data_IF_308798474424
#
_entry.id   IF_308798474424
#
_cell.length_a   1.000
_cell.length_b   1.000
_cell.length_c   1.000
_cell.angle_alpha   90.00
_cell.angle_beta   90.00
_cell.angle_gamma   90.00
#
_symmetry.space_group_name_H-M   'P 1'
#
loop_
_entity.id
_entity.type
_entity.pdbx_description
1 polymer ?
#
# COMPACT_ATOMS: atom_id res chain seq x y z
N UNK A 1 -3.99 29.02 6.35
CA UNK A 1 -3.84 28.63 4.95
C UNK A 1 -2.27 28.22 4.61
N UNK A 2 -1.68 27.99 5.16
CA UNK A 2 0.00 27.79 5.44
C UNK A 2 0.73 26.58 5.24
N UNK A 3 -0.29 25.71 6.08
CA UNK A 3 0.20 24.08 6.69
C UNK A 3 -0.39 23.19 5.47
N UNK A 4 -1.05 23.16 3.91
CA UNK A 4 -0.69 22.35 3.02
C UNK A 4 0.35 22.47 1.89
N UNK A 5 1.83 23.28 2.42
CA UNK A 5 2.60 22.87 1.52
C UNK A 5 3.33 21.79 1.64
N UNK A 6 3.65 20.95 3.00
CA UNK A 6 4.89 20.32 3.31
C UNK A 6 4.59 19.53 3.44
N UNK A 7 3.42 18.67 3.22
CA UNK A 7 3.26 16.85 3.27
C UNK A 7 3.02 16.61 1.92
N UNK A 8 3.43 17.32 0.72
CA UNK A 8 3.21 16.95 -0.75
C UNK A 8 4.82 16.29 -0.96
N UNK A 9 6.05 17.15 -0.46
CA UNK A 9 7.07 15.84 -0.52
C UNK A 9 7.51 15.10 0.10
N UNK A 10 6.99 15.10 1.39
CA UNK A 10 7.05 13.85 1.93
C UNK A 10 6.56 12.79 1.24
N UNK A 11 4.76 12.64 1.37
CA UNK A 11 4.10 11.79 0.50
C UNK A 11 4.73 11.35 -0.78
N UNK A 12 5.78 12.19 -2.14
CA UNK A 12 6.27 12.63 -2.65
C UNK A 12 7.77 11.30 -2.67
N UNK A 13 8.61 11.71 -1.45
CA UNK A 13 9.65 10.76 -0.65
C UNK A 13 9.31 9.83 -0.69
N UNK A 14 8.80 9.50 0.36
CA UNK A 14 7.96 7.90 1.11
C UNK A 14 7.40 7.02 -0.48
N UNK A 15 6.67 7.47 -1.44
CA UNK A 15 6.24 6.77 -2.36
C UNK A 15 7.61 6.96 -3.59
N UNK A 16 8.33 7.26 -3.58
CA UNK A 16 9.19 7.20 -4.74
C UNK A 16 9.87 6.19 -3.90
N UNK A 17 10.82 6.34 -2.53
CA UNK A 17 11.29 5.40 -1.72
C UNK A 17 10.86 3.86 -2.27
N UNK A 18 10.13 3.96 -1.34
CA UNK A 18 8.98 2.56 -1.77
C UNK A 18 8.77 2.15 -2.97
N UNK A 19 8.82 2.93 -4.18
CA UNK A 19 8.49 2.63 -5.41
C UNK A 19 10.05 1.72 -5.83
N UNK A 20 11.43 2.60 -5.46
CA UNK A 20 12.58 1.96 -6.33
C UNK A 20 13.11 0.57 -5.09
N UNK A 21 12.50 1.00 -4.03
CA UNK A 21 12.67 -0.75 -3.06
C UNK A 21 11.71 -1.91 -4.12
N UNK A 22 10.56 -2.04 -4.44
CA UNK A 22 9.46 -3.03 -4.84
C UNK A 22 10.20 -2.90 -6.13
N UNK A 23 10.47 -1.93 -7.41
CA UNK A 23 11.26 -2.31 -8.62
C UNK A 23 12.14 -2.87 -8.29
N UNK A 24 13.41 -2.75 -7.48
CA UNK A 24 14.74 -3.78 -7.08
C UNK A 24 14.59 -5.25 -6.62
N UNK A 25 13.19 -5.15 -5.63
CA UNK A 25 12.75 -5.99 -5.13
C UNK A 25 12.02 -7.14 -6.28
N UNK A 26 11.61 -6.76 -7.25
CA UNK A 26 10.78 -7.46 -8.28
C UNK A 26 11.76 -8.39 -9.06
N UNK A 27 13.26 -7.67 -9.31
CA UNK A 27 13.81 -8.39 -9.81
C UNK A 27 14.89 -9.83 -9.04
N UNK A 28 14.53 -10.39 -7.68
CA UNK A 28 15.23 -11.18 -7.12
C UNK A 28 13.61 -12.39 -6.65
N UNK A 29 14.61 -13.56 -6.16
CA UNK A 29 13.76 -14.52 -6.19
C UNK A 29 12.85 -14.11 -4.61
N UNK A 30 12.91 -12.95 -4.13
CA UNK A 30 12.76 -12.72 -2.68
C UNK A 30 11.54 -11.60 -2.80
N UNK A 31 10.50 -12.05 -4.40
CA UNK A 31 10.03 -11.06 -4.49
C UNK A 31 8.67 -11.23 -4.10
N UNK A 32 8.26 -12.62 -3.56
CA UNK A 32 7.03 -13.54 -2.83
C UNK A 32 7.02 -13.04 -1.07
N UNK A 33 8.64 -12.63 -1.05
CA UNK A 33 8.35 -12.53 0.49
C UNK A 33 8.50 -11.07 1.09
N UNK A 34 8.66 -9.85 -0.29
CA UNK A 34 8.36 -7.96 -0.37
C UNK A 34 7.34 -8.20 0.14
N UNK A 35 7.11 -7.33 0.88
CA UNK A 35 5.64 -6.76 1.45
C UNK A 35 5.51 -5.74 0.20
N UNK A 36 4.01 -5.59 0.18
CA UNK A 36 3.79 -4.62 -1.15
C UNK A 36 4.00 -3.09 -0.25
N UNK A 37 4.63 -2.51 -0.31
CA UNK A 37 5.79 -1.38 0.21
C UNK A 37 5.43 -0.13 -0.35
N UNK A 38 4.66 -0.33 -1.40
CA UNK A 38 3.85 1.07 -1.74
C UNK A 38 2.54 1.21 -1.43
N UNK A 39 1.76 -0.31 -1.29
CA UNK A 39 0.23 -0.90 -1.00
C UNK A 39 0.45 0.30 0.49
N UNK A 40 1.43 -0.50 1.34
CA UNK A 40 1.61 0.04 2.50
C UNK A 40 1.56 0.95 3.30
N UNK A 41 2.30 2.38 2.42
CA UNK A 41 3.02 3.55 2.00
C UNK A 41 1.25 4.51 1.72
N UNK A 42 0.77 3.66 0.60
CA UNK A 42 -0.59 4.11 0.56
C UNK A 42 -1.45 4.46 1.42
N UNK A 43 -1.50 2.89 1.84
CA UNK A 43 -2.98 2.84 3.04
C UNK A 43 -2.53 3.89 4.10
N UNK A 44 -1.28 4.11 4.34
CA UNK A 44 -0.94 5.01 5.70
C UNK A 44 -1.05 6.43 5.67
N UNK A 45 -0.50 6.89 3.89
CA UNK A 45 -1.45 8.32 3.81
C UNK A 45 -2.71 8.23 3.55
N UNK A 46 -3.52 7.37 2.89
CA UNK A 46 -4.95 7.14 3.12
C UNK A 46 -5.59 7.40 4.56
N UNK A 47 -5.14 6.42 5.57
CA UNK A 47 -5.48 6.43 6.88
C UNK A 47 -5.39 7.64 7.75
N UNK A 48 -4.12 8.17 7.13
CA UNK A 48 -3.29 9.16 8.31
C UNK A 48 -3.30 11.02 7.50
N UNK A 49 -3.28 10.85 6.47
CA UNK A 49 -3.25 11.65 5.77
C UNK A 49 -4.19 12.84 5.39
N UNK A 50 -3.76 13.99 4.83
CA UNK A 50 -5.42 14.61 4.72
C UNK A 50 -6.32 14.36 3.76
N UNK A 51 -7.48 14.67 3.69
CA UNK A 51 -8.79 14.23 2.76
C UNK A 51 -8.25 13.87 0.88
N UNK A 52 -7.21 15.10 1.05
CA UNK A 52 -6.73 14.62 -0.64
C UNK A 52 -5.99 13.39 -0.89
N UNK A 53 -5.47 12.71 0.22
CA UNK A 53 -4.92 11.73 -0.18
C UNK A 53 -6.07 10.47 -0.19
N UNK A 54 -7.17 10.11 -0.81
CA UNK A 54 -8.42 9.32 -0.67
C UNK A 54 -7.84 8.56 -2.09
N UNK A 55 -9.23 7.91 -2.49
CA UNK A 55 -9.74 6.88 -3.30
C UNK A 55 -9.08 7.30 -4.96
N UNK A 56 -8.61 8.26 -5.24
CA UNK A 56 -8.10 9.21 -6.41
C UNK A 56 -6.43 8.56 -6.07
N UNK A 57 -6.28 9.16 -5.43
CA UNK A 57 -4.83 9.36 -5.19
C UNK A 57 -4.48 7.99 -5.14
N UNK A 58 -5.08 6.67 -4.44
CA UNK A 58 -4.94 5.24 -4.55
C UNK A 58 -4.42 4.73 -5.91
N UNK A 59 -6.05 5.10 -6.42
CA UNK A 59 -5.56 5.04 -8.38
C UNK A 59 -4.51 5.67 -9.38
N UNK A 60 -4.45 6.43 -8.97
CA UNK A 60 -3.04 6.87 -9.63
C UNK A 60 -1.84 6.33 -9.59
N UNK A 61 -1.52 6.43 -7.76
CA UNK A 61 -0.32 5.64 -7.68
C UNK A 61 -0.51 3.91 -8.28
N UNK A 62 -2.02 3.33 -8.68
CA UNK A 62 -1.77 2.00 -8.74
C UNK A 62 -1.39 1.83 -10.29
N UNK A 63 -2.15 3.19 -11.11
CA UNK A 63 -1.93 3.53 -12.85
C UNK A 63 -0.66 3.12 -12.43
N UNK A 64 0.06 4.27 -12.01
CA UNK A 64 1.61 4.40 -12.36
C UNK A 64 2.74 3.24 -12.11
N UNK A 65 2.11 2.13 -11.02
CA UNK A 65 2.56 1.19 -10.83
C UNK A 65 2.21 0.05 -12.35
N UNK A 66 0.50 0.36 -12.89
CA UNK A 66 0.44 -0.53 -14.10
C UNK A 66 1.37 -0.31 -15.25
N UNK A 67 2.03 1.45 -14.67
CA UNK A 67 2.52 1.59 -16.22
C UNK A 67 4.21 0.96 -16.04
N UNK A 68 4.43 0.70 -14.94
CA UNK A 68 5.80 0.60 -14.29
C UNK A 68 6.72 -0.69 -14.67
N UNK A 69 5.15 -1.42 -14.56
CA UNK A 69 5.41 -3.17 -14.59
C UNK A 69 5.04 -3.54 -15.58
N UNK A 70 4.30 -2.60 -16.81
CA UNK A 70 4.09 -3.19 -17.87
C UNK A 70 2.45 -4.41 -17.98
N UNK A 71 1.89 -4.05 -16.58
CA UNK A 71 0.63 -5.11 -16.55
C UNK A 71 -0.36 -4.13 -17.53
N UNK A 72 -0.70 -5.14 -18.55
CA UNK A 72 -2.19 -4.82 -19.12
C UNK A 72 -3.55 -5.08 -18.23
N UNK A 73 -4.08 -3.87 -18.34
CA UNK A 73 -5.83 -3.77 -17.75
C UNK A 73 -5.63 -3.31 -16.61
N UNK A 74 -5.01 -2.46 -15.74
CA UNK A 74 -5.12 -1.92 -14.66
C UNK A 74 -5.09 -2.75 -13.59
N UNK A 75 -4.35 -3.78 -13.35
CA UNK A 75 -4.92 -4.38 -12.40
C UNK A 75 -4.71 -4.00 -11.10
N UNK A 76 -2.91 -3.45 -11.20
CA UNK A 76 -2.73 -2.31 -9.65
C UNK A 76 -3.71 -1.41 -9.48
N UNK A 77 -3.95 -0.81 -10.39
CA UNK A 77 -4.71 0.41 -10.09
C UNK A 77 -6.46 0.06 -9.73
N UNK A 78 -7.17 -0.97 -10.01
CA UNK A 78 -8.08 -1.77 -9.31
C UNK A 78 -7.99 -1.98 -7.99
N UNK A 79 -6.84 -2.91 -7.40
CA UNK A 79 -6.70 -3.44 -6.45
C UNK A 79 -6.04 -2.43 -5.63
N UNK A 80 -5.45 -1.33 -5.56
CA UNK A 80 -5.25 0.09 -4.91
C UNK A 80 -6.75 0.64 -4.52
N UNK A 81 -7.57 0.56 -5.60
CA UNK A 81 -9.20 1.51 -5.60
C UNK A 81 -9.48 0.22 -4.05
N UNK A 82 -10.04 -0.77 -4.57
CA UNK A 82 -10.76 -1.50 -3.64
C UNK A 82 -10.31 -1.15 -2.14
N UNK A 83 -8.98 -1.75 -2.16
CA UNK A 83 -8.22 -1.88 -0.51
C UNK A 83 -8.08 -0.23 -0.36
N UNK A 84 -7.93 0.60 -0.83
CA UNK A 84 -8.38 2.03 -0.17
C UNK A 84 -9.62 2.19 0.17
N UNK A 85 -10.68 1.79 -0.72
CA UNK A 85 -12.14 1.87 -0.18
C UNK A 85 -12.20 1.24 0.92
N UNK A 86 -11.90 0.10 1.16
CA UNK A 86 -12.09 -0.55 2.53
C UNK A 86 -11.38 0.18 3.71
N UNK A 87 -10.22 0.69 3.14
CA UNK A 87 -9.28 1.31 4.18
C UNK A 87 -9.88 2.84 5.13
N UNK A 88 -10.92 2.96 4.05
CA UNK A 88 -11.60 4.22 4.08
C UNK A 88 -12.47 4.06 5.09
N UNK A 89 -13.26 3.05 4.71
CA UNK A 89 -14.29 2.75 5.76
C UNK A 89 -13.81 1.99 7.15
N UNK A 90 -12.52 1.77 7.04
CA UNK A 90 -12.16 1.58 8.51
C UNK A 90 -11.12 2.54 8.89
N UNK A 91 -11.53 3.50 8.45
CA UNK A 91 -10.57 4.63 9.12
C UNK A 91 -10.67 5.16 10.40
N UNK A 92 -11.90 5.48 10.47
CA UNK A 92 -12.35 6.01 11.76
C UNK A 92 -12.26 4.71 12.74
N UNK A 93 -11.94 3.61 12.77
CA UNK A 93 -11.79 3.10 13.86
C UNK A 93 -9.99 2.57 14.12
N UNK A 94 -9.50 2.60 12.91
CA UNK A 94 -8.01 2.56 13.20
C UNK A 94 -6.98 3.64 13.73
N UNK A 95 -8.04 4.55 13.30
CA UNK A 95 -7.40 5.87 14.37
C UNK A 95 -7.37 6.07 15.76
N UNK A 96 -7.88 5.30 16.25
CA UNK A 96 -9.01 5.30 17.66
C UNK A 96 -8.12 4.22 18.05
N UNK A 97 -7.67 3.25 17.89
CA UNK A 97 -7.03 1.67 17.99
C UNK A 97 -5.58 1.23 18.57
N UNK A 98 -5.31 0.57 19.51
CA UNK A 98 -3.83 0.57 19.72
C UNK A 98 -3.13 -0.57 18.25
N UNK A 99 -1.65 -0.10 18.07
CA UNK A 99 -0.99 -0.67 17.27
C UNK A 99 -1.50 -1.82 16.79
N UNK A 100 -1.30 -3.18 18.09
CA UNK A 100 -1.69 -4.33 17.54
C UNK A 100 -2.98 -4.50 16.54
N UNK A 101 -3.77 -3.36 16.60
CA UNK A 101 -5.43 -3.82 15.68
C UNK A 101 -5.02 -3.08 14.70
N UNK A 102 -3.98 -2.09 14.47
CA UNK A 102 -3.65 -1.47 13.34
C UNK A 102 -3.08 -2.73 12.75
N UNK A 103 -1.92 -3.29 13.06
CA UNK A 103 -1.07 -4.12 12.39
C UNK A 103 -2.13 -5.35 11.67
N UNK A 104 -3.21 -6.23 12.29
CA UNK A 104 -4.25 -6.96 11.91
C UNK A 104 -5.22 -6.14 10.60
N UNK A 105 -5.84 -4.85 10.90
CA UNK A 105 -6.23 -4.19 9.48
C UNK A 105 -5.20 -4.21 8.26
N UNK A 106 -3.94 -3.73 8.58
CA UNK A 106 -3.16 -3.72 7.27
C UNK A 106 -2.77 -5.29 7.02
N UNK A 107 -2.67 -6.39 7.55
CA UNK A 107 -2.58 -7.48 7.35
C UNK A 107 -3.92 -7.68 7.06
N UNK A 108 -4.90 -7.42 7.12
CA UNK A 108 -6.19 -7.72 5.88
C UNK A 108 -6.66 -7.16 4.81
N UNK A 109 -6.16 -6.03 5.18
CA UNK A 109 -6.01 -5.13 3.80
C UNK A 109 -5.50 -5.81 2.50
N UNK A 110 -3.71 -6.16 3.16
CA UNK A 110 -3.08 -6.52 2.48
C UNK A 110 -3.53 -7.87 1.34
N UNK A 111 -4.02 -8.54 2.62
CA UNK A 111 -4.61 -10.05 2.21
C UNK A 111 -6.08 -9.64 0.88
N UNK A 112 -6.64 -8.92 1.57
CA UNK A 112 -7.64 -8.23 -0.27
C UNK A 112 -6.97 -8.03 -0.92
N UNK A 113 -6.01 -7.50 -0.87
CA UNK A 113 -5.20 -7.19 -2.34
C UNK A 113 -4.47 -7.91 -2.91
N UNK A 114 -3.85 -9.14 -2.28
CA UNK A 114 -3.51 -10.09 -2.63
C UNK A 114 -4.51 -11.17 -3.55
N UNK A 115 -5.55 -11.48 -2.89
CA UNK A 115 -6.91 -11.68 -3.59
C UNK A 115 -7.05 -11.12 -4.84
N UNK A 116 -7.16 -10.38 -4.72
CA UNK A 116 -7.48 -9.13 -5.97
C UNK A 116 -6.43 -9.72 -7.09
N UNK A 117 -4.97 -9.50 -6.91
CA UNK A 117 -4.16 -9.80 -7.48
C UNK A 117 -4.36 -11.46 -8.19
N UNK A 118 -4.33 -12.24 -7.39
CA UNK A 118 -4.89 -13.84 -7.63
C UNK A 118 -6.21 -14.18 -8.49
N UNK A 119 -7.19 -13.30 -8.15
CA UNK A 119 -8.29 -13.36 -9.04
C UNK A 119 -7.75 -12.57 -10.24
N UNK A 120 -6.84 -11.49 -10.92
CA UNK A 120 -6.36 -11.38 -12.04
C UNK A 120 -5.88 -12.60 -12.76
N UNK A 121 -4.90 -12.55 -12.18
CA UNK A 121 -4.04 -13.76 -12.62
C UNK A 121 -4.58 -14.92 -12.78
N UNK A 122 -5.45 -15.65 -12.11
CA UNK A 122 -6.34 -16.80 -12.69
C UNK A 122 -7.32 -16.22 -14.23
N UNK A 123 -7.66 -15.32 -14.26
CA UNK A 123 -8.75 -14.85 -15.50
C UNK A 123 -7.45 -14.92 -16.62
N UNK A 124 -6.83 -13.89 -16.45
CA UNK A 124 -5.70 -13.95 -17.59
C UNK A 124 -4.69 -14.90 -17.74
N UNK A 125 -4.03 -15.51 -17.37
CA UNK A 125 -2.84 -16.44 -17.65
C UNK A 125 -3.24 -17.80 -17.03
N UNK A 126 -4.21 -17.89 -16.97
CA UNK A 126 -4.25 -19.15 -16.02
C UNK A 126 -3.36 -19.95 -15.09
N UNK A 127 -3.10 -19.11 -14.39
CA UNK A 127 -2.11 -19.50 -13.33
C UNK A 127 -2.16 -20.08 -12.47
N UNK A 128 -0.83 -20.89 -11.54
CA UNK A 128 -1.02 -21.49 -10.51
C UNK A 128 -1.51 -20.66 -9.45
N UNK A 129 -2.06 -21.13 -8.26
CA UNK A 129 -1.76 -19.95 -7.24
C UNK A 129 -0.85 -20.35 -6.19
N UNK A 130 0.29 -19.78 -5.95
CA UNK A 130 1.40 -19.80 -5.31
C UNK A 130 1.19 -19.19 -3.92
N UNK A 131 1.11 -20.48 -3.12
CA UNK A 131 0.61 -20.02 -1.57
C UNK A 131 1.94 -18.89 -1.38
N UNK A 132 3.09 -18.80 -1.74
CA UNK A 132 4.38 -17.83 -1.39
C UNK A 132 3.50 -16.65 -1.19
N UNK A 133 3.03 -16.30 -2.32
CA UNK A 133 2.45 -14.61 -2.24
C UNK A 133 1.94 -14.49 -1.05
N UNK A 134 1.18 -15.30 -0.08
CA UNK A 134 0.34 -15.26 1.47
C UNK A 134 1.52 -15.13 2.37
N UNK A 135 2.88 -15.25 2.38
CA UNK A 135 3.89 -14.88 3.25
C UNK A 135 4.25 -13.18 3.20
N UNK A 136 3.93 -12.46 2.08
CA UNK A 136 4.04 -11.54 2.36
C UNK A 136 3.02 -10.32 2.80
N UNK A 137 1.75 -10.95 3.11
CA UNK A 137 0.75 -10.35 4.63
C UNK A 137 1.40 -10.55 5.79
N UNK A 138 2.30 -11.90 6.06
CA UNK A 138 3.10 -11.55 7.11
C UNK A 138 4.33 -10.65 7.37
N UNK A 139 4.75 -10.22 6.64
CA UNK A 139 5.78 -8.94 6.49
C UNK A 139 5.28 -8.03 6.24
N UNK A 140 3.99 -7.96 5.72
CA UNK A 140 3.26 -6.51 5.69
C UNK A 140 3.13 -6.11 7.48
N UNK A 141 2.69 -7.29 8.38
CA UNK A 141 2.08 -6.79 9.45
C UNK A 141 3.05 -7.09 10.69
N UNK A 142 4.49 -6.95 10.17
CA UNK A 142 5.34 -6.63 10.82
C UNK A 142 6.13 -5.26 10.36
N UNK A 143 6.44 -5.10 9.15
CA UNK A 143 6.52 -3.89 8.95
C UNK A 143 6.19 -2.91 9.13
N UNK A 144 4.68 -3.12 8.95
CA UNK A 144 3.54 -1.84 9.03
C UNK A 144 3.79 -0.78 10.76
N UNK A 145 4.13 -1.41 11.99
CA UNK A 145 4.55 -0.98 13.23
C UNK A 145 5.83 -0.01 12.93
N UNK A 146 6.59 -0.68 12.25
CA UNK A 146 8.15 0.43 11.44
C UNK A 146 7.77 1.13 10.64
N UNK A 147 6.86 1.39 9.56
CA UNK A 147 6.50 2.39 8.73
C UNK A 147 5.16 3.63 9.90
N UNK A 148 4.54 3.11 10.52
CA UNK A 148 3.65 3.89 11.55
C UNK A 148 4.77 5.25 12.64
N UNK A 149 6.00 4.12 12.87
CA UNK A 149 6.92 4.81 13.40
C UNK A 149 7.50 5.55 13.00
N UNK A 150 8.01 5.21 11.53
CA UNK A 150 9.04 6.00 10.97
C UNK A 150 8.32 7.32 9.90
N UNK A 151 7.09 7.21 9.66
CA UNK A 151 6.41 8.39 8.97
C UNK A 151 5.65 9.15 9.82
N UNK A 152 5.18 8.45 11.33
CA UNK A 152 4.81 9.29 12.12
C UNK A 152 5.28 10.67 12.34
N UNK A 153 6.76 10.13 12.67
CA UNK A 153 8.36 11.36 12.97
C UNK A 153 8.53 11.61 11.76
N UNK A 154 8.08 11.22 10.57
CA UNK A 154 8.23 12.61 9.07
C UNK A 154 6.54 13.73 9.57
N UNK A 155 5.74 13.30 9.78
CA UNK A 155 4.46 14.26 9.91
C UNK A 155 4.27 14.65 10.93
N UNK A 156 5.00 14.45 12.12
CA UNK A 156 5.17 15.32 13.28
C UNK A 156 6.49 16.66 13.40
N UNK A 157 7.00 16.12 12.28
CA UNK A 157 7.98 17.75 11.85
C UNK A 157 7.23 18.27 11.28
N UNK A 158 5.75 18.40 10.55
CA UNK A 158 5.96 19.23 9.67
C UNK A 158 4.22 20.14 10.17
N UNK A 159 4.44 19.68 11.22
CA UNK A 159 3.34 20.55 12.57
C UNK A 159 4.19 22.17 12.88
#
# INVERSE_FOLDING_TARGET
MAARGNAVPQVAGSLCFALVLTINGARSWTQYLMPPLVLLVTLYWVLFGPVLYGLGFAFLIGLLLDLMLGTPGGEYALAFCVTAYLAQRLEHRVRHFTIPYQCLVAGALTLAFQLIMVAFGLLERGGSLHLAQFYSVLTAMLVWPLLVFLLGRLHDRSW
#
